data_IF_145254035886
#
_entry.id   IF_145254035886
#
_cell.length_a   1.000
_cell.length_b   1.000
_cell.length_c   1.000
_cell.angle_alpha   90.00
_cell.angle_beta   90.00
_cell.angle_gamma   90.00
#
_symmetry.space_group_name_H-M   'P 1'
#
loop_
_entity.id
_entity.type
_entity.pdbx_description
1 polymer ?
#
# COMPACT_ATOMS: atom_id res chain seq x y z
N UNK A 1 -5.30 27.20 30.44
CA UNK A 1 -4.05 26.88 29.16
C UNK A 1 -5.10 27.04 28.01
N UNK A 2 -4.18 28.23 27.37
CA UNK A 2 -4.82 28.36 25.82
C UNK A 2 -3.81 28.49 25.24
N UNK A 3 -2.83 27.96 24.89
CA UNK A 3 -2.01 28.03 23.66
C UNK A 3 -2.63 27.15 22.04
N UNK A 4 -2.51 27.35 20.85
CA UNK A 4 -2.95 27.20 19.59
C UNK A 4 -1.36 26.01 18.99
N UNK A 5 -0.79 25.70 19.61
CA UNK A 5 0.42 24.67 19.64
C UNK A 5 -0.07 23.31 18.77
N UNK A 6 0.54 23.11 17.82
CA UNK A 6 -0.32 21.41 17.73
C UNK A 6 0.59 20.66 18.85
N UNK A 7 0.00 19.74 19.08
CA UNK A 7 0.57 18.52 20.23
C UNK A 7 1.48 18.05 19.40
N UNK A 8 2.36 17.03 19.53
CA UNK A 8 3.52 16.10 18.53
C UNK A 8 3.66 15.18 19.50
N UNK A 9 3.90 14.01 18.88
CA UNK A 9 4.06 12.58 19.92
C UNK A 9 5.26 12.80 20.03
N UNK A 10 6.22 13.10 19.88
CA UNK A 10 7.81 13.16 19.82
C UNK A 10 8.14 14.86 20.47
N UNK A 11 9.01 15.11 21.14
CA UNK A 11 9.68 16.19 22.20
C UNK A 11 10.65 16.68 20.93
N UNK A 12 11.10 15.94 20.15
CA UNK A 12 11.70 16.72 18.65
C UNK A 12 11.05 17.29 17.65
N UNK A 13 9.90 17.22 17.54
CA UNK A 13 8.54 17.46 16.65
C UNK A 13 8.95 16.51 15.07
N UNK A 14 9.33 17.54 14.24
CA UNK A 14 9.49 16.84 12.71
C UNK A 14 11.23 16.84 12.84
N UNK A 15 11.49 15.64 11.81
CA UNK A 15 13.22 15.91 11.31
C UNK A 15 13.43 16.53 10.59
N UNK A 16 14.38 17.59 10.54
CA UNK A 16 15.06 18.81 10.40
C UNK A 16 15.34 18.69 8.28
N UNK A 17 14.10 18.25 7.78
CA UNK A 17 13.83 18.48 6.41
C UNK A 17 12.60 19.00 6.03
N UNK A 18 12.73 19.05 4.88
CA UNK A 18 11.15 19.77 4.44
C UNK A 18 10.03 18.31 4.41
N UNK A 19 8.43 19.44 4.51
CA UNK A 19 7.92 18.14 4.89
C UNK A 19 7.20 17.52 3.56
N UNK A 20 7.00 18.38 2.53
CA UNK A 20 6.71 17.51 1.34
C UNK A 20 7.47 17.01 0.24
N UNK A 21 7.22 16.05 -0.45
CA UNK A 21 6.17 14.78 0.17
C UNK A 21 6.94 13.94 1.52
N UNK A 22 6.07 13.30 2.17
CA UNK A 22 6.60 12.22 3.72
C UNK A 22 7.49 11.39 2.56
N UNK A 23 8.75 10.77 3.30
CA UNK A 23 9.76 10.27 2.95
C UNK A 23 9.69 8.70 3.15
N UNK A 24 8.15 8.97 4.40
CA UNK A 24 8.18 7.23 4.99
C UNK A 24 7.23 6.59 3.80
N UNK A 25 6.02 7.86 3.51
CA UNK A 25 5.01 7.51 2.38
C UNK A 25 5.92 6.94 1.17
N UNK A 26 6.40 7.85 0.19
CA UNK A 26 7.16 7.53 -0.69
C UNK A 26 7.91 5.87 -0.32
N UNK A 27 8.75 5.73 0.38
CA UNK A 27 9.36 3.90 0.38
C UNK A 27 8.18 3.12 0.92
N UNK A 28 7.08 3.25 1.60
CA UNK A 28 6.19 2.44 1.41
C UNK A 28 5.07 2.22 0.68
N UNK A 29 5.32 3.18 -0.08
CA UNK A 29 4.06 3.17 -1.44
C UNK A 29 5.32 2.89 -2.57
N UNK A 30 6.39 2.95 -2.76
CA UNK A 30 7.34 1.83 -3.66
C UNK A 30 7.39 0.09 -3.36
N UNK A 31 7.69 -0.08 -1.74
CA UNK A 31 7.75 -1.58 -1.37
C UNK A 31 6.34 -1.70 -1.56
N UNK A 32 5.25 -1.54 -1.03
CA UNK A 32 3.94 -1.73 -1.36
C UNK A 32 3.46 -2.16 -3.00
N UNK A 33 3.63 -1.49 -4.11
CA UNK A 33 3.97 -1.39 -4.96
C UNK A 33 4.49 -2.72 -6.03
N UNK A 34 5.99 -3.13 -5.58
CA UNK A 34 7.17 -4.24 -5.62
C UNK A 34 6.25 -4.94 -5.32
N UNK A 35 5.31 -5.18 -4.33
CA UNK A 35 5.36 -6.41 -3.49
C UNK A 35 3.69 -6.77 -4.21
N UNK A 36 2.35 -5.59 -4.87
CA UNK A 36 1.81 -5.87 -5.82
C UNK A 36 1.89 -6.43 -6.95
N UNK A 37 3.29 -5.96 -7.85
CA UNK A 37 3.76 -6.60 -8.55
C UNK A 37 3.65 -8.16 -8.91
N UNK A 38 4.70 -8.38 -7.96
CA UNK A 38 5.25 -9.89 -7.76
C UNK A 38 4.22 -10.93 -7.28
N UNK A 39 3.30 -10.27 -6.72
CA UNK A 39 2.02 -11.40 -6.17
C UNK A 39 0.84 -11.57 -7.02
N UNK A 40 0.99 -10.94 -8.12
CA UNK A 40 0.10 -10.90 -8.88
C UNK A 40 0.29 -12.72 -9.56
N UNK A 41 -0.76 -13.74 -10.09
CA UNK A 41 -2.49 -12.89 -9.76
C UNK A 41 -2.83 -13.31 -8.32
N UNK A 42 -2.26 -13.74 -7.48
CA UNK A 42 -2.37 -13.63 -5.89
C UNK A 42 -2.89 -12.18 -5.56
N UNK A 43 -2.26 -11.39 -5.70
CA UNK A 43 -2.28 -9.64 -5.38
C UNK A 43 -3.48 -9.10 -5.38
N UNK A 44 -4.86 -9.94 -6.20
CA UNK A 44 -5.98 -9.45 -6.34
C UNK A 44 -6.93 -10.23 -5.50
N UNK A 45 -6.07 -11.74 -4.67
CA UNK A 45 -7.27 -12.53 -4.23
C UNK A 45 -7.78 -12.64 -2.52
N UNK A 46 -8.25 -12.70 -1.74
CA UNK A 46 -8.60 -12.85 -0.62
C UNK A 46 -7.33 -13.22 0.17
N UNK A 47 -7.01 -11.94 1.36
CA UNK A 47 -5.90 -12.86 1.98
C UNK A 47 -6.06 -14.09 2.77
N UNK A 48 -4.18 -14.69 2.60
CA UNK A 48 -5.07 -16.19 3.12
C UNK A 48 -4.54 -16.46 4.75
N UNK A 49 -5.79 -17.24 4.92
CA UNK A 49 -5.65 -17.29 6.39
C UNK A 49 -6.72 -16.33 7.64
N UNK A 50 -6.87 -16.58 8.71
CA UNK A 50 -7.30 -16.09 9.49
C UNK A 50 -6.68 -14.70 9.69
N UNK A 51 -8.05 -13.37 9.28
CA UNK A 51 -8.03 -12.24 9.51
C UNK A 51 -8.05 -11.41 11.29
N UNK A 52 -6.95 -11.03 11.42
CA UNK A 52 -7.05 -10.57 13.14
C UNK A 52 -7.16 -9.24 13.81
N UNK A 53 -7.49 -8.96 14.42
CA UNK A 53 -6.77 -7.31 14.82
C UNK A 53 -6.67 -7.01 16.57
N UNK A 54 -6.47 -6.27 16.90
CA UNK A 54 -5.58 -5.54 18.15
C UNK A 54 -7.07 -5.36 18.74
N UNK A 55 -6.91 -6.09 20.18
CA UNK A 55 -8.29 -5.68 20.83
C UNK A 55 -7.95 -4.33 21.49
N UNK A 56 -8.85 -4.31 22.39
CA UNK A 56 -9.28 -2.30 22.67
C UNK A 56 -8.17 -1.92 23.75
N UNK A 57 -7.38 -2.58 24.50
CA UNK A 57 -6.29 -2.81 25.09
C UNK A 57 -4.49 -3.24 24.33
N UNK A 58 -4.84 -3.25 23.05
CA UNK A 58 -3.48 -3.62 22.76
C UNK A 58 -2.84 -4.98 23.09
N UNK A 59 -3.65 -5.83 24.10
CA UNK A 59 -2.53 -6.65 24.82
C UNK A 59 -3.07 -8.27 23.86
N UNK A 60 -4.28 -8.59 23.00
CA UNK A 60 -4.43 -9.34 22.62
C UNK A 60 -4.67 -9.33 20.72
N UNK A 61 -4.40 -10.58 20.11
CA UNK A 61 -5.07 -10.26 18.70
C UNK A 61 -7.24 -11.37 19.04
N UNK A 62 -7.51 -10.85 18.37
CA UNK A 62 -9.30 -11.24 18.34
C UNK A 62 -9.29 -11.39 16.83
N UNK A 63 -9.85 -11.90 15.90
CA UNK A 63 -10.88 -12.51 15.05
C UNK A 63 -11.35 -11.14 14.31
N UNK A 64 -11.00 -10.80 13.51
CA UNK A 64 -11.40 -9.80 12.59
C UNK A 64 -12.53 -9.95 12.20
N UNK A 65 -14.06 -9.66 12.64
CA UNK A 65 -15.41 -9.71 11.97
C UNK A 65 -15.71 -8.77 10.92
N UNK A 66 -15.13 -7.63 10.36
CA UNK A 66 -15.47 -7.16 9.18
C UNK A 66 -15.61 -5.56 10.04
N UNK A 67 -16.27 -4.55 9.83
CA UNK A 67 -16.72 -3.55 10.28
C UNK A 67 -18.45 -3.69 10.09
N UNK A 68 -19.12 -3.59 11.26
CA UNK A 68 -20.33 -3.32 11.09
C UNK A 68 -20.71 -2.30 10.01
N UNK A 69 -20.64 -2.58 8.90
CA UNK A 69 -21.62 -1.87 7.55
C UNK A 69 -22.74 -3.12 7.70
N UNK A 70 -24.16 -2.28 8.17
CA UNK A 70 -25.30 -2.46 8.15
C UNK A 70 -25.70 -3.89 8.99
N UNK A 71 -24.90 -4.08 9.74
CA UNK A 71 -25.22 -5.41 10.97
C UNK A 71 -24.79 -6.63 10.10
N UNK A 72 -23.95 -7.09 9.21
CA UNK A 72 -23.73 -8.40 8.20
C UNK A 72 -22.40 -8.24 8.31
N UNK A 73 -21.67 -9.46 9.01
CA UNK A 73 -20.46 -10.00 8.62
C UNK A 73 -19.58 -10.18 7.17
N UNK A 74 -18.62 -8.92 6.83
CA UNK A 74 -18.03 -8.86 5.79
C UNK A 74 -17.81 -10.75 5.32
N UNK A 75 -19.11 -11.26 4.18
CA UNK A 75 -18.53 -12.73 4.11
C UNK A 75 -16.90 -12.91 3.96
N UNK A 76 -16.30 -13.74 4.92
CA UNK A 76 -14.77 -13.97 4.19
C UNK A 76 -14.91 -15.38 2.96
N UNK A 77 -15.81 -15.28 1.74
CA UNK A 77 -16.26 -16.13 0.79
C UNK A 77 -15.82 -15.32 -0.64
N UNK A 78 -14.86 -16.43 -1.32
CA UNK A 78 -14.33 -15.83 -2.19
C UNK A 78 -14.34 -14.71 -3.58
N UNK A 79 -15.66 -14.04 -3.16
CA UNK A 79 -16.08 -13.08 -4.39
C UNK A 79 -16.81 -12.04 -3.70
N UNK A 80 -15.90 -11.07 -4.23
CA UNK A 80 -16.42 -9.19 -4.00
C UNK A 80 -15.99 -8.81 -2.19
N UNK A 81 -16.39 -9.80 -1.72
CA UNK A 81 -16.21 -8.89 -0.07
C UNK A 81 -15.66 -9.28 0.71
N UNK A 82 -14.15 -9.30 0.45
CA UNK A 82 -13.00 -9.66 1.20
C UNK A 82 -11.81 -8.72 1.71
N UNK A 83 -11.12 -9.13 2.23
CA UNK A 83 -9.96 -8.15 2.89
C UNK A 83 -8.59 -8.62 1.70
N UNK A 84 -8.56 -8.02 0.61
CA UNK A 84 -8.02 -8.45 -0.82
C UNK A 84 -6.43 -8.03 -0.03
N UNK A 85 -5.19 -9.40 -1.27
CA UNK A 85 -3.72 -8.76 -0.62
C UNK A 85 -3.13 -7.46 -1.07
N UNK A 86 -3.80 -6.75 -2.19
CA UNK A 86 -3.98 -5.67 -2.61
C UNK A 86 -4.18 -4.34 -1.51
N UNK A 87 -5.22 -4.95 -1.28
CA UNK A 87 -6.20 -4.07 -0.08
C UNK A 87 -5.30 -3.79 0.94
N UNK A 88 -4.68 -4.66 1.65
CA UNK A 88 -3.59 -4.60 3.20
C UNK A 88 -2.93 -4.66 2.99
N UNK A 89 -2.23 -4.87 1.22
CA UNK A 89 -0.76 -3.59 1.33
C UNK A 89 -0.56 -2.64 1.18
N UNK A 90 -2.18 -2.06 0.56
CA UNK A 90 -2.31 -0.30 0.14
C UNK A 90 -2.77 0.28 1.69
N UNK A 91 -3.45 -0.56 2.60
CA UNK A 91 -3.36 -0.20 4.16
C UNK A 91 -2.26 0.04 4.71
N UNK A 92 -0.83 -1.38 4.53
CA UNK A 92 -0.19 -0.90 4.99
C UNK A 92 0.40 0.20 4.85
N UNK A 93 0.86 0.67 3.30
CA UNK A 93 1.45 1.69 2.98
C UNK A 93 1.19 3.01 4.01
N UNK A 94 -0.37 3.10 3.56
CA UNK A 94 -1.02 4.39 4.31
C UNK A 94 -0.80 4.31 6.17
N UNK A 95 -0.47 2.90 6.62
CA UNK A 95 -0.73 3.26 8.09
C UNK A 95 1.03 3.58 8.17
N UNK A 96 1.95 3.18 7.34
CA UNK A 96 2.65 4.32 7.89
C UNK A 96 2.73 5.67 7.10
N UNK A 97 2.54 5.94 6.32
CA UNK A 97 2.15 7.36 6.06
C UNK A 97 1.44 8.35 6.86
N UNK A 98 0.15 7.82 7.26
CA UNK A 98 -0.74 8.46 8.12
C UNK A 98 -0.19 8.47 9.61
N UNK A 99 0.34 7.47 9.92
CA UNK A 99 1.53 7.38 11.14
C UNK A 99 2.26 8.39 11.81
N UNK A 100 2.28 9.00 10.42
CA UNK A 100 3.24 10.29 10.49
C UNK A 100 2.50 12.03 10.83
N UNK A 101 1.00 11.70 9.92
CA UNK A 101 0.24 12.83 10.37
C UNK A 101 -0.52 12.29 11.89
N UNK A 102 -0.66 11.49 12.65
CA UNK A 102 -0.48 11.07 14.07
C UNK A 102 0.38 11.69 14.81
N UNK A 103 1.54 11.28 14.69
CA UNK A 103 2.35 11.85 14.88
C UNK A 103 3.11 13.58 14.81
N UNK A 104 2.28 14.44 14.27
CA UNK A 104 2.23 15.93 14.51
C UNK A 104 3.21 16.21 13.19
N UNK A 105 3.90 15.39 12.51
CA UNK A 105 4.87 16.06 11.27
C UNK A 105 4.62 15.86 10.40
N UNK A 106 3.46 15.42 9.47
CA UNK A 106 2.92 15.77 8.30
C UNK A 106 1.35 15.71 8.05
N UNK A 107 1.18 16.05 6.65
CA UNK A 107 -0.33 16.41 6.26
C UNK A 107 -0.52 15.28 5.41
N UNK A 108 -1.99 14.97 5.36
CA UNK A 108 -2.30 14.16 4.16
C UNK A 108 -1.71 14.20 3.02
N UNK A 109 -1.17 15.18 2.46
CA UNK A 109 -0.75 15.41 1.02
C UNK A 109 0.13 14.86 0.95
N UNK A 110 1.35 15.07 2.39
CA UNK A 110 2.75 14.65 1.92
C UNK A 110 2.33 13.21 1.77
N UNK A 111 1.83 12.12 2.86
CA UNK A 111 1.37 11.20 2.85
C UNK A 111 1.09 10.62 1.38
N UNK A 112 -0.73 11.31 0.61
CA UNK A 112 -0.77 10.80 -0.14
C UNK A 112 -0.08 10.87 -1.96
N UNK A 113 0.95 12.29 -1.97
CA UNK A 113 1.78 12.23 -2.57
C UNK A 113 2.96 11.71 -2.61
N UNK A 114 3.38 11.02 -1.54
CA UNK A 114 4.40 10.50 -1.48
C UNK A 114 4.09 9.12 -1.36
N UNK A 115 2.81 8.48 -1.33
CA UNK A 115 2.65 7.01 -2.01
C UNK A 115 2.99 7.39 -3.21
N UNK A 116 1.92 7.86 -3.85
CA UNK A 116 2.22 8.04 -5.65
C UNK A 116 3.67 8.45 -6.18
N UNK A 117 4.28 9.40 -5.37
CA UNK A 117 5.72 9.44 -6.15
C UNK A 117 6.80 7.71 -5.96
N UNK A 118 6.33 7.04 -5.00
CA UNK A 118 7.03 5.60 -4.22
C UNK A 118 6.23 4.98 -5.38
N UNK A 119 4.80 4.58 -5.82
CA UNK A 119 4.67 4.34 -6.76
C UNK A 119 5.07 4.16 -8.50
N UNK A 120 5.48 5.31 -8.83
CA UNK A 120 6.09 5.64 -10.02
C UNK A 120 7.08 5.58 -9.86
N UNK A 121 8.48 5.32 -8.83
CA UNK A 121 9.59 5.08 -8.84
C UNK A 121 10.00 3.36 -8.76
N UNK A 122 9.16 2.62 -8.62
CA UNK A 122 8.80 1.29 -7.63
C UNK A 122 8.54 0.97 -9.58
N UNK A 123 7.41 1.59 -10.37
CA UNK A 123 7.13 0.99 -11.84
C UNK A 123 7.97 1.39 -12.89
N UNK A 124 8.90 2.68 -12.85
CA UNK A 124 10.20 2.46 -13.50
C UNK A 124 11.36 1.67 -12.88
N UNK A 125 11.72 1.57 -11.84
CA UNK A 125 12.73 0.48 -11.54
C UNK A 125 12.34 -1.47 -11.95
N UNK A 126 10.90 -1.61 -11.84
CA UNK A 126 10.37 -2.50 -12.61
C UNK A 126 10.44 -2.69 -14.11
N UNK A 127 10.05 -1.83 -14.77
CA UNK A 127 10.44 -1.51 -16.05
C UNK A 127 11.44 -1.85 -16.72
N UNK A 128 12.51 -1.40 -15.48
CA UNK A 128 14.06 -1.11 -16.01
C UNK A 128 14.46 -2.69 -15.98
N UNK A 129 14.51 -3.40 -14.88
CA UNK A 129 14.26 -4.92 -14.64
C UNK A 129 13.93 -5.82 -15.91
N UNK A 130 12.56 -5.57 -16.14
CA UNK A 130 11.95 -5.60 -17.61
C UNK A 130 12.83 -5.80 -18.91
N UNK A 131 13.50 -4.62 -18.95
CA UNK A 131 14.05 -4.75 -20.58
C UNK A 131 15.46 -5.70 -20.12
N UNK A 132 16.12 -5.70 -19.26
CA UNK A 132 17.05 -6.30 -18.77
C UNK A 132 16.99 -8.12 -18.87
N UNK A 133 15.59 -8.39 -18.49
CA UNK A 133 15.78 -9.54 -18.22
C UNK A 133 15.42 -10.62 -20.34
N UNK A 134 15.59 -11.62 -20.51
CA UNK A 134 16.43 -12.34 -21.82
C UNK A 134 14.74 -12.55 -22.63
N UNK A 135 14.27 -13.20 -21.48
CA UNK A 135 12.67 -13.58 -21.86
C UNK A 135 11.50 -11.87 -22.08
N UNK A 136 10.42 -12.12 -22.70
CA UNK A 136 9.54 -11.41 -23.09
C UNK A 136 8.42 -11.56 -21.85
N UNK A 137 8.28 -10.28 -21.29
CA UNK A 137 7.44 -10.50 -19.76
C UNK A 137 6.17 -9.33 -19.83
N UNK A 138 5.44 -9.00 -19.21
CA UNK A 138 4.79 -8.24 -18.79
C UNK A 138 4.68 -8.48 -17.29
N UNK A 139 3.92 -7.46 -16.56
CA UNK A 139 3.93 -7.34 -15.42
C UNK A 139 2.54 -6.82 -14.87
N UNK A 140 1.45 -7.35 -14.34
CA UNK A 140 0.31 -6.56 -14.24
C UNK A 140 0.14 -6.40 -12.67
N UNK A 141 -0.42 -5.20 -12.11
CA UNK A 141 -0.65 -4.80 -11.25
C UNK A 141 -1.94 -3.91 -10.77
N UNK A 142 -2.35 -3.72 -9.77
CA UNK A 142 -3.59 -2.50 -9.43
C UNK A 142 -3.12 -1.76 -8.20
N UNK A 143 -2.89 -0.48 -9.17
CA UNK A 143 -2.67 0.66 -8.65
C UNK A 143 -3.11 1.34 -7.57
N UNK A 144 -2.09 2.01 -7.18
CA UNK A 144 -3.11 2.91 -5.84
C UNK A 144 -4.56 3.73 -5.79
N UNK A 145 -4.61 4.47 -7.34
CA UNK A 145 -5.90 4.96 -8.02
C UNK A 145 -6.94 3.65 -8.24
N UNK A 146 -6.41 2.22 -8.38
CA UNK A 146 -7.55 1.33 -8.40
C UNK A 146 -7.33 1.40 -9.92
N UNK A 147 -7.06 1.92 -10.66
CA UNK A 147 -6.53 1.01 -12.01
C UNK A 147 -5.66 0.12 -12.09
N UNK A 148 -6.07 -1.17 -12.95
CA UNK A 148 -4.76 -2.05 -13.73
C UNK A 148 -3.89 -1.21 -14.85
N UNK A 149 -2.40 -1.49 -14.20
CA UNK A 149 -1.08 -0.97 -14.80
C UNK A 149 -0.64 -2.16 -15.25
N UNK A 150 -0.02 -2.17 -16.70
CA UNK A 150 0.95 -3.41 -17.09
C UNK A 150 2.26 -2.74 -17.26
N UNK A 151 3.26 -3.09 -17.17
CA UNK A 151 4.56 -3.13 -17.48
C UNK A 151 4.81 -4.13 -18.51
N UNK A 152 5.39 -3.89 -19.75
CA UNK A 152 5.64 -4.90 -20.46
C UNK A 152 6.96 -4.68 -20.79
N UNK A 153 8.01 -5.70 -21.23
CA UNK A 153 9.11 -5.42 -22.26
C UNK A 153 9.38 -4.57 -23.41
N UNK A 154 10.37 -3.98 -23.69
CA UNK A 154 10.59 -3.18 -24.54
C UNK A 154 10.59 -4.06 -26.04
N UNK A 155 9.64 -3.93 -26.89
CA UNK A 155 9.36 -4.41 -27.71
C UNK A 155 8.83 -6.37 -28.52
N UNK A 156 8.35 -6.53 -26.61
CA UNK A 156 7.24 -7.29 -26.92
C UNK A 156 6.05 -7.05 -26.81
N UNK A 157 5.24 -7.82 -27.26
CA UNK A 157 3.59 -8.28 -26.88
C UNK A 157 2.79 -7.98 -25.64
N UNK A 158 1.74 -7.43 -25.37
CA UNK A 158 1.21 -7.50 -24.10
C UNK A 158 1.28 -8.77 -23.60
N UNK A 159 0.42 -9.52 -24.42
CA UNK A 159 0.10 -10.96 -24.82
C UNK A 159 1.16 -11.88 -24.58
N UNK A 160 2.48 -11.34 -24.56
CA UNK A 160 3.67 -12.35 -24.28
C UNK A 160 3.44 -12.65 -22.81
N UNK A 161 2.63 -13.90 -22.40
CA UNK A 161 3.69 -14.98 -21.17
C UNK A 161 3.11 -14.25 -19.66
N UNK A 162 2.30 -14.34 -19.35
CA UNK A 162 1.75 -14.07 -17.74
C UNK A 162 3.08 -15.42 -17.68
N UNK A 163 4.66 -15.13 -17.49
CA UNK A 163 5.15 -16.20 -17.08
C UNK A 163 5.50 -15.48 -15.25
N UNK A 164 4.76 -16.86 -14.79
CA UNK A 164 5.38 -17.06 -13.37
C UNK A 164 5.03 -18.52 -13.06
#
# INVERSE_FOLDING_TARGET
HGTYLLPTITKSGSPTHPSYPAGHANSAGACATILKIWLDPHATRCWPGYIVEANGNGLKLQNFTGPEFEGEPIPNDEKENCLTVTGELNKLAHNVAMGRDFSGVHWRMDGVSGIRQGEEVAMNYIQNELDRQPECATRKFKSFDGEFVYLTKAGCSQDALDIM
#
